data_IF_065380203953
#
_entry.id   IF_065380203953
#
_cell.length_a   1.000
_cell.length_b   1.000
_cell.length_c   1.000
_cell.angle_alpha   90.00
_cell.angle_beta   90.00
_cell.angle_gamma   90.00
#
_symmetry.space_group_name_H-M   'P 1'
#
loop_
_entity.id
_entity.type
_entity.pdbx_description
1 polymer ?
#
# COMPACT_ATOMS: atom_id res chain seq x y z
N UNK A 1 -2.11 20.57 -41.85
CA UNK A 1 -1.83 21.13 -41.03
C UNK A 1 -0.90 20.27 -40.04
N UNK A 2 0.14 19.94 -40.13
CA UNK A 2 1.15 18.65 -39.18
C UNK A 2 1.11 19.28 -37.62
N UNK A 3 0.78 18.58 -36.95
CA UNK A 3 0.55 18.76 -35.59
C UNK A 3 1.66 18.79 -34.47
N UNK A 4 1.96 19.64 -34.30
CA UNK A 4 3.24 19.54 -33.82
C UNK A 4 3.44 18.29 -32.58
N UNK A 5 4.32 17.83 -32.34
CA UNK A 5 4.95 16.49 -31.56
C UNK A 5 4.29 16.77 -30.77
N UNK A 6 3.64 16.34 -29.62
CA UNK A 6 3.73 16.33 -28.13
C UNK A 6 4.86 16.00 -27.35
N UNK A 7 5.00 17.09 -26.98
CA UNK A 7 6.51 16.90 -25.59
C UNK A 7 6.00 16.58 -24.61
N UNK A 8 6.75 15.42 -23.67
CA UNK A 8 6.89 15.39 -22.12
C UNK A 8 7.71 15.89 -21.31
N UNK A 9 7.88 16.21 -20.22
CA UNK A 9 9.33 16.49 -19.46
C UNK A 9 10.07 14.98 -18.95
N UNK A 10 10.95 14.37 -19.51
CA UNK A 10 11.53 13.66 -18.72
C UNK A 10 12.22 13.62 -17.22
N UNK A 11 11.62 12.94 -16.74
CA UNK A 11 12.19 13.21 -14.66
C UNK A 11 12.96 11.59 -14.51
N UNK A 12 12.59 10.78 -15.01
CA UNK A 12 13.87 9.99 -14.25
C UNK A 12 14.04 8.43 -15.29
N UNK A 13 15.16 7.47 -15.88
CA UNK A 13 15.27 6.89 -16.59
C UNK A 13 14.92 5.25 -14.90
N UNK A 14 14.51 4.31 -15.81
CA UNK A 14 14.87 2.96 -14.64
C UNK A 14 14.93 1.48 -16.18
N UNK A 15 14.84 0.84 -14.89
CA UNK A 15 15.18 -0.94 -15.70
C UNK A 15 13.98 -1.84 -15.63
N UNK A 16 13.14 -1.56 -16.48
CA UNK A 16 12.93 -3.33 -16.73
C UNK A 16 13.50 -4.40 -16.80
N UNK A 17 13.47 -5.74 -15.74
CA UNK A 17 14.58 -7.13 -16.32
C UNK A 17 13.19 -7.61 -16.22
N UNK A 18 13.44 -9.34 -17.40
CA UNK A 18 12.90 -10.11 -17.61
C UNK A 18 14.06 -11.23 -17.71
N UNK A 19 13.64 -12.37 -17.56
CA UNK A 19 14.54 -13.72 -18.19
C UNK A 19 15.06 -13.32 -19.27
N UNK A 20 14.46 -13.06 -20.20
CA UNK A 20 15.23 -12.85 -22.03
C UNK A 20 15.96 -11.46 -22.16
N UNK A 21 15.43 -10.54 -21.61
CA UNK A 21 16.18 -9.60 -21.89
C UNK A 21 15.89 -8.27 -20.59
N UNK A 22 16.73 -7.09 -20.82
CA UNK A 22 16.40 -5.86 -20.07
C UNK A 22 16.26 -4.72 -21.03
N UNK A 23 15.22 -3.87 -20.07
CA UNK A 23 14.37 -2.53 -20.89
C UNK A 23 14.98 -1.54 -20.19
N UNK A 24 15.59 -0.38 -20.62
CA UNK A 24 15.38 1.04 -20.25
C UNK A 24 14.65 1.83 -20.68
N UNK A 25 13.73 2.44 -19.48
CA UNK A 25 12.22 2.93 -19.67
C UNK A 25 12.93 4.78 -18.88
N UNK A 26 12.25 5.50 -19.56
CA UNK A 26 12.16 7.07 -19.57
C UNK A 26 10.39 7.18 -18.65
N UNK A 27 10.97 7.92 -17.68
CA UNK A 27 9.30 8.67 -16.63
C UNK A 27 9.47 9.90 -17.03
N UNK A 28 8.34 10.08 -17.74
CA UNK A 28 7.77 11.34 -18.23
C UNK A 28 6.60 11.54 -17.34
N UNK A 29 6.66 13.21 -17.28
CA UNK A 29 5.46 14.15 -16.99
C UNK A 29 5.43 14.46 -18.09
N UNK A 30 3.62 15.23 -17.29
CA UNK A 30 2.93 14.88 -18.90
C UNK A 30 2.09 16.64 -18.35
N UNK A 31 2.02 17.82 -18.75
CA UNK A 31 1.52 18.98 -18.34
C UNK A 31 -0.09 18.92 -17.70
N UNK A 32 -0.37 18.09 -18.54
CA UNK A 32 -2.11 17.86 -17.68
C UNK A 32 -2.42 16.09 -17.79
N UNK A 33 -1.66 15.45 -17.39
CA UNK A 33 -2.30 13.60 -17.56
C UNK A 33 -0.97 13.28 -16.39
N UNK A 34 -1.68 11.92 -16.02
CA UNK A 34 -0.42 10.80 -15.36
C UNK A 34 0.58 10.52 -15.70
N UNK A 35 1.85 10.62 -15.08
CA UNK A 35 2.82 9.95 -15.54
C UNK A 35 3.15 9.48 -16.64
N UNK A 36 4.41 8.83 -17.46
CA UNK A 36 4.15 7.50 -18.15
C UNK A 36 5.36 7.26 -18.35
N UNK A 37 5.72 5.86 -18.61
CA UNK A 37 6.80 5.01 -18.96
C UNK A 37 7.16 4.70 -20.62
N UNK A 38 7.84 5.38 -21.07
CA UNK A 38 7.77 5.00 -22.58
C UNK A 38 9.67 4.07 -23.07
N UNK A 39 9.31 3.23 -23.24
CA UNK A 39 10.73 2.18 -23.57
C UNK A 39 11.36 3.05 -24.38
N UNK A 40 13.30 3.24 -23.81
CA UNK A 40 14.10 3.64 -24.71
C UNK A 40 14.61 2.93 -25.51
N UNK A 41 15.12 1.47 -24.82
CA UNK A 41 16.03 0.97 -25.77
C UNK A 41 15.72 -0.70 -24.88
N UNK A 42 15.87 -1.51 -25.38
CA UNK A 42 16.35 -3.27 -25.19
C UNK A 42 17.31 -3.80 -25.22
N UNK A 43 18.14 -4.48 -24.54
CA UNK A 43 19.45 -5.09 -24.58
C UNK A 43 19.35 -6.31 -23.89
N UNK A 44 20.36 -7.50 -23.89
CA UNK A 44 19.84 -8.54 -23.40
C UNK A 44 20.96 -8.97 -22.40
N UNK A 45 21.34 -7.87 -21.93
CA UNK A 45 22.57 -7.93 -21.47
C UNK A 45 22.35 -6.96 -20.17
N UNK A 46 21.81 -6.88 -18.83
CA UNK A 46 21.62 -6.28 -17.54
C UNK A 46 22.40 -4.82 -17.48
N UNK A 47 23.57 -5.84 -17.40
CA UNK A 47 25.16 -4.28 -17.29
C UNK A 47 24.94 -3.58 -17.66
N UNK A 48 24.37 -3.22 -19.27
CA UNK A 48 24.34 -2.60 -20.26
C UNK A 48 22.94 -1.76 -20.22
N UNK A 49 21.95 -2.26 -19.44
CA UNK A 49 21.00 -1.67 -19.53
C UNK A 49 21.06 0.11 -18.28
N UNK A 50 21.94 -0.79 -17.35
CA UNK A 50 22.52 0.07 -16.07
C UNK A 50 22.87 0.92 -16.15
N UNK A 51 24.49 0.51 -16.79
CA UNK A 51 25.15 1.79 -17.90
C UNK A 51 24.56 2.99 -18.39
N UNK A 52 23.44 2.15 -19.17
CA UNK A 52 22.60 3.17 -20.13
C UNK A 52 21.89 4.36 -19.30
N UNK A 53 21.36 3.71 -18.30
CA UNK A 53 20.68 4.44 -17.17
C UNK A 53 21.18 5.48 -16.69
N UNK A 54 22.50 5.26 -15.92
CA UNK A 54 23.57 5.80 -15.44
C UNK A 54 24.01 7.39 -15.94
N UNK A 55 24.04 6.75 -17.54
CA UNK A 55 24.76 8.12 -18.36
C UNK A 55 23.39 9.00 -18.51
N UNK A 56 22.06 8.33 -18.98
CA UNK A 56 20.79 9.82 -18.83
C UNK A 56 20.63 10.02 -17.59
N UNK A 57 20.60 9.24 -16.40
CA UNK A 57 19.99 10.34 -15.23
C UNK A 57 21.20 11.28 -15.50
N UNK A 58 22.58 11.09 -15.20
CA UNK A 58 23.73 12.22 -15.23
C UNK A 58 23.83 13.07 -16.16
N UNK A 59 23.20 12.84 -17.21
CA UNK A 59 22.84 13.40 -18.10
C UNK A 59 21.44 15.13 -17.87
N UNK A 60 20.37 13.88 -17.77
CA UNK A 60 19.74 14.26 -17.19
C UNK A 60 19.44 15.42 -16.09
N UNK A 61 20.13 15.22 -15.10
CA UNK A 61 20.74 16.10 -13.62
C UNK A 61 21.39 17.20 -14.41
N UNK A 62 22.45 17.06 -15.53
CA UNK A 62 23.56 18.13 -15.82
C UNK A 62 22.69 18.77 -17.40
N UNK A 63 21.69 18.56 -17.51
CA UNK A 63 21.53 19.20 -19.25
C UNK A 63 22.87 19.28 -20.29
N UNK A 64 23.54 18.21 -20.05
CA UNK A 64 24.96 18.20 -20.80
C UNK A 64 25.24 17.01 -20.98
N UNK A 65 25.32 16.79 -22.83
CA UNK A 65 26.09 15.94 -23.33
C UNK A 65 27.55 15.42 -23.04
N UNK A 66 28.35 16.93 -22.58
CA UNK A 66 29.60 16.53 -22.61
C UNK A 66 30.38 15.57 -21.19
N UNK A 67 29.54 15.30 -20.77
CA UNK A 67 29.67 14.96 -19.56
C UNK A 67 29.99 13.62 -18.97
N UNK A 68 29.30 12.93 -20.45
CA UNK A 68 29.03 11.51 -20.41
C UNK A 68 29.56 10.59 -21.90
N UNK A 69 30.22 11.61 -22.86
CA UNK A 69 30.66 11.60 -24.18
C UNK A 69 31.98 10.11 -24.33
N UNK A 70 32.76 9.95 -23.31
CA UNK A 70 33.72 9.00 -23.22
C UNK A 70 33.27 7.52 -22.92
N UNK A 71 32.29 7.67 -21.86
CA UNK A 71 31.17 6.32 -21.46
C UNK A 71 30.23 6.11 -22.22
N UNK A 72 29.75 6.96 -23.13
CA UNK A 72 28.86 6.88 -23.95
C UNK A 72 29.21 5.80 -25.54
N UNK A 73 30.57 6.33 -25.60
CA UNK A 73 31.28 5.92 -26.78
C UNK A 73 31.51 4.45 -26.53
N UNK A 74 32.21 4.11 -25.24
CA UNK A 74 32.98 2.76 -24.89
C UNK A 74 31.25 1.78 -24.76
N UNK A 75 30.11 2.03 -23.77
CA UNK A 75 29.17 1.27 -24.08
C UNK A 75 28.41 1.21 -25.81
N UNK A 76 28.30 1.97 -26.54
CA UNK A 76 27.55 2.16 -27.36
C UNK A 76 28.66 1.42 -28.30
N UNK A 77 29.84 1.03 -28.43
CA UNK A 77 30.42 0.02 -28.86
C UNK A 77 30.45 -1.47 -28.70
N UNK A 78 29.89 -1.88 -27.76
CA UNK A 78 30.16 -3.46 -27.26
C UNK A 78 28.33 -3.68 -26.76
N UNK A 79 27.25 -2.68 -27.65
CA UNK A 79 25.83 -2.80 -27.85
C UNK A 79 25.73 -3.23 -29.19
N UNK A 80 24.52 -4.04 -29.62
CA UNK A 80 24.09 -3.97 -30.76
C UNK A 80 23.39 -2.68 -31.50
N UNK A 81 23.92 -2.35 -33.09
CA UNK A 81 24.04 -1.32 -33.62
C UNK A 81 22.50 -0.24 -33.19
N UNK A 82 21.38 -0.97 -32.92
CA UNK A 82 19.83 -0.74 -32.87
C UNK A 82 19.65 -0.22 -31.66
N UNK A 83 19.66 -0.64 -30.95
CA UNK A 83 20.12 -0.19 -28.76
C UNK A 83 20.90 0.98 -28.98
N UNK A 84 22.35 1.16 -29.46
CA UNK A 84 23.18 1.79 -29.62
C UNK A 84 22.81 3.38 -30.46
N UNK A 85 22.37 2.62 -31.08
CA UNK A 85 21.58 3.99 -31.85
C UNK A 85 20.67 5.11 -31.25
N UNK A 86 19.67 4.12 -30.44
CA UNK A 86 18.34 4.60 -29.49
C UNK A 86 18.97 4.95 -28.23
N UNK A 87 19.86 4.59 -27.77
CA UNK A 87 20.56 5.35 -26.66
C UNK A 87 21.38 6.49 -26.76
N UNK A 88 21.95 6.80 -27.90
CA UNK A 88 22.61 8.16 -28.95
C UNK A 88 21.07 9.18 -28.60
N UNK A 89 20.20 8.80 -29.33
CA UNK A 89 19.06 9.87 -29.62
C UNK A 89 18.58 10.12 -27.96
N UNK A 90 18.29 9.27 -27.35
CA UNK A 90 18.17 9.44 -25.69
C UNK A 90 18.98 9.94 -24.90
N UNK A 91 20.46 10.25 -25.39
CA UNK A 91 21.01 11.32 -24.45
C UNK A 91 20.67 12.51 -25.09
N UNK A 92 19.98 12.60 -26.19
CA UNK A 92 19.85 13.72 -27.01
C UNK A 92 19.10 14.87 -26.17
N UNK A 93 17.59 13.53 -26.12
CA UNK A 93 16.19 14.01 -25.48
C UNK A 93 17.15 14.43 -24.25
N UNK A 94 17.61 13.54 -22.96
CA UNK A 94 17.44 13.84 -21.90
C UNK A 94 18.71 14.86 -21.44
N UNK A 95 19.53 15.22 -22.39
CA UNK A 95 19.94 16.75 -22.48
C UNK A 95 19.12 18.11 -22.49
N UNK A 96 18.22 17.81 -23.11
CA UNK A 96 17.44 19.01 -23.43
C UNK A 96 15.86 18.97 -22.47
N UNK A 97 15.87 17.86 -21.71
CA UNK A 97 14.49 17.59 -20.83
C UNK A 97 13.20 17.06 -21.38
N UNK A 98 13.02 17.51 -22.67
CA UNK A 98 12.05 17.33 -23.83
C UNK A 98 12.18 15.81 -24.72
N UNK A 99 11.60 15.35 -24.05
CA UNK A 99 11.13 13.80 -24.82
C UNK A 99 10.14 14.02 -25.74
N UNK A 100 10.06 13.01 -27.07
CA UNK A 100 8.82 13.06 -28.01
C UNK A 100 7.92 12.13 -27.46
N UNK A 101 6.68 12.61 -27.31
CA UNK A 101 5.60 11.56 -27.01
C UNK A 101 5.52 10.63 -28.66
N UNK A 102 5.07 9.45 -28.07
CA UNK A 102 4.42 8.43 -28.81
C UNK A 102 2.84 8.06 -28.00
N UNK A 103 2.05 7.57 -28.75
CA UNK A 103 0.76 7.04 -28.12
C UNK A 103 1.30 5.68 -27.17
N UNK A 104 1.15 5.69 -26.04
CA UNK A 104 1.43 4.59 -25.10
C UNK A 104 2.07 4.73 -23.53
N UNK A 105 1.47 3.57 -23.07
CA UNK A 105 1.93 3.50 -21.54
C UNK A 105 1.56 4.36 -21.14
N UNK A 106 0.09 5.12 -19.71
CA UNK A 106 -0.31 5.77 -18.86
C UNK A 106 0.48 4.90 -17.41
N UNK A 107 0.77 5.97 -16.63
CA UNK A 107 1.94 5.42 -15.83
C UNK A 107 0.91 6.58 -14.17
N UNK A 108 -0.05 5.79 -13.67
CA UNK A 108 -0.61 5.93 -12.38
C UNK A 108 0.82 5.43 -11.22
N UNK A 109 1.07 6.80 -10.59
CA UNK A 109 2.09 6.27 -9.40
C UNK A 109 0.68 6.16 -8.37
N UNK A 110 0.61 4.37 -8.10
CA UNK A 110 -0.16 4.52 -7.33
C UNK A 110 0.42 4.77 -5.60
N UNK A 111 0.14 5.69 -5.33
CA UNK A 111 0.05 5.52 -3.76
C UNK A 111 -0.12 4.32 -3.34
N UNK A 112 0.39 3.66 -1.89
CA UNK A 112 -0.33 2.80 -1.34
C UNK A 112 -2.36 3.13 -1.22
N UNK A 113 -2.73 2.44 -2.37
CA UNK A 113 -4.01 2.23 -2.08
C UNK A 113 -4.59 0.92 -1.84
N UNK A 114 -5.18 0.79 -0.61
CA UNK A 114 -4.85 -0.44 0.30
C UNK A 114 -6.77 -0.83 -0.06
N UNK A 115 -7.10 -1.08 -0.95
CA UNK A 115 -8.30 -1.92 -1.38
C UNK A 115 -7.68 -3.17 -2.14
N UNK A 116 -8.61 -3.49 -1.71
CA UNK A 116 -8.84 -5.42 -2.87
C UNK A 116 -8.67 -6.61 -1.81
N UNK A 117 -9.74 -7.29 -1.11
CA UNK A 117 -10.58 -8.32 -1.02
C UNK A 117 -9.88 -9.46 -2.53
N UNK A 118 -9.03 -10.28 -2.21
CA UNK A 118 -9.52 -11.00 -3.14
C UNK A 118 -9.21 -12.95 -3.05
N UNK A 119 -9.85 -13.47 -3.11
CA UNK A 119 -9.87 -14.82 -2.61
C UNK A 119 -8.93 -15.76 -2.54
N UNK A 120 -8.57 -16.67 -1.53
CA UNK A 120 -7.10 -17.01 -1.24
C UNK A 120 -7.52 -18.78 -1.70
N UNK A 121 -6.78 -18.69 -2.98
CA UNK A 121 -6.50 -20.24 -3.55
C UNK A 121 -5.37 -20.86 -3.21
N UNK A 122 -5.49 -22.17 -1.94
CA UNK A 122 -4.80 -22.65 -1.16
C UNK A 122 -3.39 -23.40 -2.55
N UNK A 123 -2.27 -22.50 -1.72
CA UNK A 123 -0.95 -22.96 -2.62
C UNK A 123 -0.40 -24.17 -1.91
N UNK A 124 -0.25 -25.08 -2.85
CA UNK A 124 0.67 -26.05 -2.64
C UNK A 124 2.25 -26.00 -2.83
N UNK A 125 3.07 -26.52 -2.09
CA UNK A 125 4.77 -25.95 -1.87
C UNK A 125 5.19 -27.09 -2.72
N UNK A 126 5.89 -26.29 -3.90
CA UNK A 126 7.10 -26.89 -4.77
C UNK A 126 7.86 -26.10 -4.80
N UNK A 127 9.03 -26.16 -3.94
CA UNK A 127 10.37 -25.79 -4.16
C UNK A 127 10.90 -26.40 -5.59
N UNK A 128 11.37 -25.21 -5.90
CA UNK A 128 12.29 -25.36 -6.90
C UNK A 128 13.49 -23.92 -7.45
N UNK A 129 14.52 -24.50 -6.83
CA UNK A 129 15.82 -23.59 -6.86
C UNK A 129 16.51 -23.53 -7.91
N UNK A 130 16.18 -22.40 -8.80
CA UNK A 130 17.12 -22.07 -10.22
C UNK A 130 18.02 -21.12 -9.94
N UNK A 131 19.17 -21.95 -9.87
CA UNK A 131 20.92 -21.27 -9.71
C UNK A 131 21.37 -20.58 -10.52
N UNK A 132 20.82 -19.06 -10.85
CA UNK A 132 21.86 -18.23 -11.47
C UNK A 132 21.11 -16.70 -12.17
N UNK A 133 19.96 -16.90 -11.07
CA UNK A 133 19.29 -15.37 -11.70
C UNK A 133 20.22 -14.16 -10.10
N UNK A 134 20.13 -12.92 -10.71
CA UNK A 134 20.28 -12.24 -9.76
C UNK A 134 19.30 -12.06 -8.85
N UNK A 135 19.29 -11.53 -7.47
CA UNK A 135 18.38 -10.76 -6.69
C UNK A 135 18.39 -9.46 -6.49
N UNK A 136 17.38 -8.51 -6.86
CA UNK A 136 17.16 -7.52 -6.51
C UNK A 136 17.83 -7.14 -5.66
N UNK A 137 18.58 -6.96 -4.62
CA UNK A 137 19.27 -6.46 -3.62
C UNK A 137 20.46 -6.30 -4.17
N UNK A 138 21.32 -7.20 -5.32
CA UNK A 138 22.31 -7.44 -6.31
C UNK A 138 22.42 -6.25 -7.29
N UNK A 139 20.81 -5.64 -7.20
CA UNK A 139 21.08 -5.47 -9.04
C UNK A 139 21.11 -3.64 -8.44
N UNK A 140 22.26 -3.24 -9.45
CA UNK A 140 22.61 -1.74 -9.19
C UNK A 140 21.09 -0.67 -9.83
N UNK A 141 20.76 0.15 -8.80
CA UNK A 141 19.75 0.88 -9.59
C UNK A 141 18.72 0.77 -8.82
N UNK A 142 17.41 1.67 -9.91
CA UNK A 142 16.08 1.41 -9.37
C UNK A 142 15.44 0.22 -10.91
N UNK A 143 14.91 -0.55 -9.81
CA UNK A 143 14.29 -1.65 -10.81
C UNK A 143 12.42 -1.91 -10.72
N UNK A 144 11.55 -1.42 -12.01
CA UNK A 144 10.48 -1.41 -12.08
C UNK A 144 9.90 -2.53 -12.89
N UNK A 145 8.64 -2.81 -12.53
CA UNK A 145 8.11 -4.19 -12.49
C UNK A 145 7.16 -3.69 -13.14
N UNK A 146 6.62 -4.08 -14.62
CA UNK A 146 5.55 -3.87 -15.33
C UNK A 146 4.61 -5.34 -15.49
N UNK A 147 3.74 -5.13 -14.88
CA UNK A 147 2.85 -5.98 -15.40
C UNK A 147 1.55 -5.54 -16.53
N UNK A 148 1.08 -6.65 -17.49
CA UNK A 148 0.05 -6.11 -18.37
C UNK A 148 -0.79 -7.52 -18.96
N UNK A 149 -2.08 -6.59 -19.02
CA UNK A 149 -3.30 -7.61 -19.24
C UNK A 149 -3.83 -6.83 -20.74
N UNK A 150 -3.70 -8.08 -21.41
CA UNK A 150 -4.15 -8.22 -22.74
C UNK A 150 -5.35 -9.51 -23.22
N UNK A 151 -6.67 -8.71 -23.24
CA UNK A 151 -7.95 -9.68 -23.50
C UNK A 151 -7.93 -9.55 -24.83
N UNK A 152 -8.29 -10.38 -25.53
CA UNK A 152 -8.15 -10.85 -26.94
C UNK A 152 -9.34 -11.61 -27.18
N UNK A 153 -10.62 -11.19 -28.26
CA UNK A 153 -11.20 -12.03 -28.91
C UNK A 153 -10.84 -12.80 -30.16
N UNK A 154 -10.62 -13.68 -30.18
CA UNK A 154 -10.32 -14.61 -31.38
C UNK A 154 -10.95 -14.93 -31.77
N UNK A 155 -11.30 -14.35 -33.13
CA UNK A 155 -11.97 -14.44 -34.61
C UNK A 155 -11.52 -15.73 -35.50
N UNK A 156 -10.64 -15.93 -35.80
CA UNK A 156 -9.55 -16.99 -36.49
C UNK A 156 -8.68 -17.58 -36.26
N UNK A 157 -8.71 -18.47 -35.23
CA UNK A 157 -8.13 -18.94 -34.73
C UNK A 157 -7.09 -19.80 -35.84
N UNK A 158 -6.68 -20.21 -36.83
CA UNK A 158 -5.61 -20.56 -37.88
C UNK A 158 -4.72 -19.94 -38.18
N UNK A 159 -5.36 -18.09 -38.41
CA UNK A 159 -4.39 -17.17 -38.16
C UNK A 159 -3.63 -16.86 -37.09
N UNK A 160 -3.80 -17.16 -35.97
CA UNK A 160 -3.06 -16.57 -34.93
C UNK A 160 -2.37 -17.74 -34.39
N UNK A 161 -2.34 -19.17 -34.54
CA UNK A 161 -1.43 -20.32 -34.80
C UNK A 161 -0.43 -19.91 -35.83
N UNK A 162 -0.77 -19.74 -37.22
CA UNK A 162 0.37 -19.32 -38.36
C UNK A 162 1.15 -18.14 -37.86
N UNK A 163 0.60 -17.04 -37.01
CA UNK A 163 1.32 -16.17 -37.12
C UNK A 163 2.53 -16.37 -35.80
N UNK A 164 2.01 -17.32 -34.83
CA UNK A 164 2.72 -18.19 -34.06
C UNK A 164 4.17 -18.93 -34.59
N UNK A 165 3.60 -19.47 -35.40
CA UNK A 165 4.46 -20.70 -36.15
C UNK A 165 5.81 -19.88 -37.02
N UNK A 166 4.82 -18.62 -37.57
CA UNK A 166 5.91 -17.56 -38.31
C UNK A 166 6.93 -17.56 -37.45
N UNK A 167 6.47 -16.95 -36.24
CA UNK A 167 7.85 -16.65 -35.08
C UNK A 167 8.16 -18.05 -34.37
N UNK A 168 8.26 -19.01 -34.73
CA UNK A 168 9.12 -20.00 -34.37
C UNK A 168 9.01 -20.89 -33.37
N UNK A 169 7.45 -20.31 -32.72
CA UNK A 169 6.22 -20.78 -31.99
C UNK A 169 6.36 -22.72 -32.49
N UNK A 170 6.32 -23.74 -31.36
CA UNK A 170 5.94 -24.73 -32.03
C UNK A 170 4.54 -25.34 -31.11
N UNK A 171 3.58 -25.90 -31.55
CA UNK A 171 2.56 -26.35 -30.33
C UNK A 171 3.76 -27.63 -29.35
N UNK A 172 2.55 -27.94 -28.15
CA UNK A 172 3.14 -28.76 -27.56
C UNK A 172 2.16 -29.95 -27.84
N UNK A 173 3.29 -31.33 -27.88
CA UNK A 173 2.48 -32.77 -28.24
C UNK A 173 1.11 -32.78 -27.35
N UNK A 174 0.25 -33.79 -28.17
CA UNK A 174 -1.12 -34.12 -27.65
C UNK A 174 -0.85 -34.76 -26.54
N UNK A 175 0.08 -35.27 -25.73
CA UNK A 175 -0.09 -35.97 -24.70
C UNK A 175 -0.18 -34.60 -23.63
N UNK A 176 0.36 -33.49 -23.78
CA UNK A 176 0.42 -32.35 -22.93
C UNK A 176 -0.83 -31.03 -23.53
N UNK A 177 -1.42 -31.38 -24.37
CA UNK A 177 -2.13 -31.11 -23.99
C UNK A 177 -3.67 -30.70 -23.07
N UNK A 178 -4.24 -29.51 -22.92
CA UNK A 178 -5.82 -29.53 -22.63
C UNK A 178 -6.58 -29.76 -23.20
N UNK A 179 -7.52 -30.36 -22.64
CA UNK A 179 -9.07 -30.72 -23.23
C UNK A 179 -10.09 -29.09 -23.33
N UNK A 180 -9.53 -28.07 -23.14
CA UNK A 180 -10.02 -27.16 -23.05
C UNK A 180 -9.26 -26.20 -24.19
N UNK A 181 -7.68 -26.60 -24.31
CA UNK A 181 -7.25 -25.80 -25.41
C UNK A 181 -6.28 -27.05 -26.33
N UNK A 182 -7.13 -27.26 -27.30
CA UNK A 182 -6.79 -28.52 -27.87
C UNK A 182 -5.32 -28.16 -29.51
N UNK A 183 -5.34 -27.40 -29.48
CA UNK A 183 -4.68 -26.20 -29.83
C UNK A 183 -3.29 -25.53 -29.41
N UNK A 184 -3.34 -25.60 -28.15
CA UNK A 184 -2.62 -24.69 -27.83
C UNK A 184 -2.26 -23.53 -28.02
N UNK A 185 -3.36 -22.79 -28.49
CA UNK A 185 -4.37 -21.42 -28.19
C UNK A 185 -3.37 -20.41 -27.34
N UNK A 186 -3.16 -20.50 -26.31
CA UNK A 186 -2.61 -20.01 -24.84
C UNK A 186 -1.32 -20.04 -25.32
N UNK A 187 -0.77 -21.04 -25.67
CA UNK A 187 0.83 -21.02 -25.80
C UNK A 187 1.34 -20.21 -27.25
N UNK A 188 0.52 -20.23 -27.92
CA UNK A 188 0.33 -19.66 -29.33
C UNK A 188 -0.09 -17.81 -29.25
N UNK A 189 -0.72 -17.36 -28.27
CA UNK A 189 -1.14 -15.98 -28.23
C UNK A 189 0.05 -15.56 -26.95
N UNK A 190 0.33 -16.56 -25.92
CA UNK A 190 1.68 -15.78 -24.93
C UNK A 190 2.91 -15.64 -25.74
N UNK A 191 3.25 -16.51 -27.06
CA UNK A 191 4.10 -16.22 -27.73
C UNK A 191 4.12 -14.40 -28.53
N UNK A 192 3.09 -13.94 -28.83
CA UNK A 192 2.33 -13.32 -29.89
C UNK A 192 2.44 -11.67 -28.74
N UNK A 193 2.17 -12.03 -27.69
CA UNK A 193 1.80 -10.92 -26.41
C UNK A 193 2.66 -9.50 -26.53
N UNK A 194 3.89 -9.49 -27.24
CA UNK A 194 4.88 -8.14 -27.63
C UNK A 194 4.08 -7.34 -28.47
N UNK A 195 2.71 -7.67 -29.25
CA UNK A 195 2.13 -7.00 -29.70
C UNK A 195 0.76 -6.65 -29.38
N UNK A 196 0.46 -5.40 -29.82
CA UNK A 196 -0.64 -4.97 -29.41
C UNK A 196 -1.76 -5.32 -30.91
N UNK A 197 -1.18 -5.73 -31.96
CA UNK A 197 -2.37 -5.61 -33.45
C UNK A 197 -1.90 -7.78 -33.35
N UNK A 198 -2.77 -8.23 -32.98
CA UNK A 198 -2.65 -9.68 -33.37
C UNK A 198 -3.43 -10.35 -34.72
N UNK A 199 -2.68 -10.98 -35.27
CA UNK A 199 -3.74 -11.17 -36.36
C UNK A 199 -4.57 -12.54 -36.16
N UNK A 200 -5.73 -12.11 -36.90
CA UNK A 200 -7.41 -13.25 -36.37
C UNK A 200 -7.37 -12.77 -34.98
N UNK A 201 -7.32 -11.99 -33.85
CA UNK A 201 -7.82 -11.37 -32.99
C UNK A 201 -8.16 -10.05 -32.61
N UNK A 202 -9.16 -9.77 -31.94
CA UNK A 202 -9.37 -8.04 -31.59
C UNK A 202 -8.99 -8.02 -30.34
N UNK A 203 -8.18 -6.96 -30.12
CA UNK A 203 -7.75 -6.39 -28.75
C UNK A 203 -9.07 -5.52 -27.93
N UNK A 204 -9.68 -6.76 -27.22
CA UNK A 204 -10.89 -6.29 -25.88
C UNK A 204 -10.53 -5.25 -24.83
N UNK A 205 -9.31 -5.81 -24.08
CA UNK A 205 -8.63 -4.92 -23.35
C UNK A 205 -7.27 -4.72 -23.44
N UNK A 206 -6.49 -3.27 -23.11
CA UNK A 206 -5.00 -3.07 -22.80
C UNK A 206 -4.82 -2.28 -21.81
N UNK A 207 -4.66 -3.13 -20.65
CA UNK A 207 -4.05 -2.19 -19.20
C UNK A 207 -2.57 -2.59 -19.16
N UNK A 208 -1.59 -1.33 -18.38
CA UNK A 208 -0.86 -2.14 -17.75
C UNK A 208 -0.47 -1.07 -16.27
N UNK A 209 0.28 -1.74 -15.90
CA UNK A 209 0.51 -1.07 -14.22
C UNK A 209 2.39 -1.11 -13.98
N UNK A 210 2.83 -0.11 -13.87
CA UNK A 210 4.29 -0.49 -13.39
C UNK A 210 4.85 -0.26 -12.02
N UNK A 211 4.75 -1.11 -11.25
CA UNK A 211 5.89 -0.67 -9.91
C UNK A 211 6.93 -0.41 -9.51
N UNK A 212 7.48 0.37 -8.52
CA UNK A 212 8.98 0.99 -8.63
C UNK A 212 9.04 -0.24 -7.47
N UNK A 213 10.36 -1.12 -7.59
CA UNK A 213 10.48 -2.83 -6.72
C UNK A 213 11.06 -2.05 -5.70
N UNK A 214 11.38 -2.73 -4.04
CA UNK A 214 12.13 -2.23 -3.31
C UNK A 214 12.54 -3.44 -2.23
N UNK A 215 13.77 -3.81 -2.22
CA UNK A 215 13.89 -4.35 -1.37
C UNK A 215 13.60 -4.74 0.18
N UNK A 216 13.26 -3.08 0.69
CA UNK A 216 12.83 -2.78 1.64
C UNK A 216 11.55 -3.30 2.22
N UNK A 217 10.68 -3.21 0.74
CA UNK A 217 9.48 -3.36 0.95
C UNK A 217 9.23 -5.20 0.60
N UNK A 218 10.29 -5.87 0.81
CA UNK A 218 10.13 -7.39 0.46
C UNK A 218 10.38 -7.60 -1.02
N UNK A 219 10.40 -6.93 -1.66
CA UNK A 219 10.60 -6.79 -3.50
C UNK A 219 11.23 -8.10 -3.46
N UNK A 220 10.98 -9.11 -4.42
CA UNK A 220 12.09 -9.92 -5.02
C UNK A 220 12.01 -10.09 -6.68
N UNK A 221 12.90 -10.52 -7.55
CA UNK A 221 12.33 -10.18 -9.13
C UNK A 221 11.54 -11.80 -9.01
N UNK A 222 11.08 -11.85 -10.40
CA UNK A 222 10.00 -12.54 -10.53
C UNK A 222 9.96 -14.21 -10.71
N UNK A 223 11.43 -14.38 -11.08
CA UNK A 223 12.07 -15.74 -11.02
C UNK A 223 12.74 -16.49 -10.04
N UNK A 224 12.81 -15.20 -8.58
CA UNK A 224 13.04 -15.19 -7.16
C UNK A 224 12.17 -15.58 -6.32
N UNK A 225 10.71 -15.00 -6.71
CA UNK A 225 9.36 -15.81 -5.84
C UNK A 225 9.08 -17.26 -6.17
N UNK A 226 9.24 -17.67 -5.10
CA UNK A 226 9.11 -18.97 -4.71
C UNK A 226 7.74 -18.79 -4.62
N UNK A 227 6.60 -18.29 -4.76
CA UNK A 227 5.42 -18.38 -5.14
C UNK A 227 4.44 -17.96 -6.80
N UNK A 228 4.11 -18.78 -7.37
CA UNK A 228 3.97 -18.56 -8.77
C UNK A 228 2.92 -17.20 -8.77
N UNK A 229 2.90 -17.14 -9.73
CA UNK A 229 1.83 -15.59 -9.83
C UNK A 229 0.68 -15.93 -10.63
N UNK A 230 -0.43 -16.78 -10.10
CA UNK A 230 -1.64 -17.43 -10.56
C UNK A 230 -2.61 -16.27 -9.80
N UNK A 231 -3.15 -16.40 -11.16
CA UNK A 231 -4.13 -15.31 -11.27
C UNK A 231 -5.55 -16.32 -11.86
N UNK A 232 -6.58 -15.96 -11.06
CA UNK A 232 -8.12 -16.55 -12.33
C UNK A 232 -8.65 -15.51 -12.02
N UNK A 233 -9.26 -15.03 -13.33
CA UNK A 233 -10.40 -14.41 -13.55
C UNK A 233 -11.33 -14.37 -13.53
N UNK A 234 -12.49 -13.33 -12.71
CA UNK A 234 -13.92 -13.31 -12.88
C UNK A 234 -14.39 -12.38 -13.46
N UNK A 235 -15.72 -12.47 -13.57
CA UNK A 235 -16.12 -11.40 -14.35
C UNK A 235 -15.87 -9.80 -13.85
N UNK A 236 -15.19 -8.72 -15.02
CA UNK A 236 -15.27 -7.31 -15.17
C UNK A 236 -13.87 -6.67 -14.11
N UNK A 237 -12.92 -7.84 -14.70
CA UNK A 237 -11.29 -7.32 -14.15
C UNK A 237 -10.65 -6.57 -14.79
N UNK A 238 -9.88 -5.53 -13.93
CA UNK A 238 -9.05 -4.37 -14.28
C UNK A 238 -7.61 -4.41 -13.76
N UNK A 239 -6.50 -4.23 -14.57
CA UNK A 239 -5.14 -4.11 -13.83
C UNK A 239 -5.01 -3.30 -12.93
N UNK A 240 -6.34 -3.05 -11.77
CA UNK A 240 -6.09 -2.19 -10.25
C UNK A 240 -5.60 -3.62 -9.57
N UNK A 241 -3.91 -3.86 -9.63
CA UNK A 241 -3.09 -4.72 -8.92
C UNK A 241 -2.69 -4.03 -7.63
N UNK A 242 -3.50 -4.35 -6.40
CA UNK A 242 -3.61 -3.90 -5.38
C UNK A 242 -2.70 -5.25 -4.92
N UNK A 243 -1.49 -5.46 -5.00
CA UNK A 243 -0.01 -6.11 -4.61
C UNK A 243 -0.50 -6.16 -3.16
N UNK A 244 -0.93 -7.14 -2.30
CA UNK A 244 -0.90 -6.91 -0.76
C UNK A 244 0.75 -7.03 -0.47
N UNK A 245 1.68 -5.81 -0.12
CA UNK A 245 2.89 -6.01 0.11
C UNK A 245 2.75 -6.47 1.65
N UNK A 246 3.70 -7.81 1.43
CA UNK A 246 3.96 -8.04 2.53
C UNK A 246 3.97 -6.77 3.31
N UNK A 247 3.42 -6.55 4.60
CA UNK A 247 4.22 -5.61 5.20
C UNK A 247 5.86 -5.85 5.54
N UNK A 248 6.47 -4.99 5.05
CA UNK A 248 7.80 -4.86 5.55
C UNK A 248 8.58 -5.26 6.82
N UNK A 249 8.57 -6.60 6.85
CA UNK A 249 8.41 -6.94 8.40
C UNK A 249 8.22 -5.86 9.47
N UNK A 250 6.92 -5.62 9.68
CA UNK A 250 6.62 -4.40 10.45
C UNK A 250 7.42 -4.81 11.86
N UNK A 251 8.39 -4.07 11.41
CA UNK A 251 9.74 -4.16 13.08
C UNK A 251 8.87 -3.63 13.83
N UNK A 252 8.29 -4.06 14.95
CA UNK A 252 7.50 -4.17 16.08
C UNK A 252 8.17 -3.21 16.84
N UNK A 253 7.43 -1.99 16.88
CA UNK A 253 8.17 -1.14 17.69
C UNK A 253 8.79 -1.20 19.08
N UNK A 254 10.30 -0.94 19.15
CA UNK A 254 10.55 -1.54 20.75
C UNK A 254 9.97 -0.79 21.89
N UNK A 255 8.24 -1.18 22.14
CA UNK A 255 7.99 -0.32 23.35
C UNK A 255 8.90 -0.31 24.19
N UNK A 256 9.83 -1.39 24.71
CA UNK A 256 10.86 -1.57 26.07
C UNK A 256 11.41 0.08 25.87
N UNK A 257 12.14 0.62 24.79
CA UNK A 257 12.71 1.89 24.34
C UNK A 257 12.17 3.10 24.45
N UNK A 258 10.62 2.85 23.94
CA UNK A 258 9.57 4.03 23.37
C UNK A 258 8.92 4.59 24.96
N UNK A 259 8.72 3.37 25.78
CA UNK A 259 8.26 3.79 26.99
C UNK A 259 9.01 3.31 28.26
N UNK A 260 9.85 3.95 28.10
CA UNK A 260 11.12 3.56 29.22
C UNK A 260 10.71 3.64 30.73
N UNK A 261 10.41 2.49 31.54
CA UNK A 261 10.35 2.27 33.23
C UNK A 261 10.64 3.58 33.68
N UNK A 262 10.16 4.45 34.76
CA UNK A 262 10.90 5.07 35.40
C UNK A 262 10.50 4.18 37.03
N UNK A 263 11.48 4.05 37.18
CA UNK A 263 11.80 3.85 39.01
C UNK A 263 11.62 4.64 39.66
N UNK A 264 10.29 4.67 40.99
CA UNK A 264 10.48 5.73 41.75
C UNK A 264 11.12 5.58 43.45
N UNK A 265 12.09 6.06 43.82
CA UNK A 265 12.80 5.88 44.85
C UNK A 265 12.21 6.50 46.02
N UNK A 266 11.06 7.06 45.85
CA UNK A 266 10.54 7.72 46.85
C UNK A 266 10.17 6.18 47.66
N UNK A 267 10.16 5.75 49.09
CA UNK A 267 10.35 4.31 49.73
C UNK A 267 8.84 3.99 50.25
N UNK A 268 7.73 4.52 49.40
CA UNK A 268 6.53 4.25 49.97
C UNK A 268 5.82 5.40 50.39
N UNK A 269 6.50 6.62 50.15
CA UNK A 269 5.68 8.10 50.36
C UNK A 269 5.45 8.57 49.06
N UNK A 270 4.27 8.73 49.08
CA UNK A 270 3.66 9.34 48.01
C UNK A 270 4.34 10.77 48.05
N UNK A 271 4.91 10.71 47.29
CA UNK A 271 5.38 12.52 47.20
C UNK A 271 5.08 12.53 45.72
N UNK A 272 3.69 14.33 45.97
CA UNK A 272 2.87 14.44 44.77
C UNK A 272 3.88 15.37 43.93
N UNK A 273 5.13 15.79 44.51
CA UNK A 273 6.39 16.31 43.85
C UNK A 273 6.54 15.23 42.67
N UNK A 274 7.30 14.05 43.16
CA UNK A 274 8.22 12.96 42.23
C UNK A 274 7.15 12.64 40.94
N UNK A 275 8.10 13.03 40.19
CA UNK A 275 7.08 12.62 38.73
C UNK A 275 7.07 11.01 38.67
N UNK A 276 7.86 10.55 39.21
CA UNK A 276 8.15 8.82 38.90
C UNK A 276 7.22 8.32 39.96
N UNK A 277 6.72 9.11 40.69
CA UNK A 277 5.67 8.01 41.65
C UNK A 277 3.86 8.44 41.13
N UNK A 278 3.79 9.05 40.15
CA UNK A 278 2.74 8.72 39.18
C UNK A 278 2.10 7.60 38.48
N UNK A 279 1.20 7.28 38.29
CA UNK A 279 0.87 6.43 37.05
C UNK A 279 1.37 6.47 35.30
N UNK A 280 2.09 5.61 35.32
CA UNK A 280 3.07 5.68 34.08
C UNK A 280 1.96 4.54 32.50
N UNK A 281 2.52 5.01 31.46
CA UNK A 281 1.72 4.48 30.41
C UNK A 281 3.03 3.13 30.06
N UNK A 282 2.92 2.17 30.70
CA UNK A 282 4.19 1.03 30.34
C UNK A 282 4.25 0.39 28.93
N UNK A 283 5.95 -0.42 28.93
CA UNK A 283 5.56 -0.82 27.64
C UNK A 283 4.96 -1.99 27.12
N UNK A 284 4.25 -2.12 28.14
CA UNK A 284 3.31 -3.75 28.22
C UNK A 284 1.80 -3.17 27.61
N UNK A 285 1.75 -2.16 28.38
CA UNK A 285 -0.05 -1.65 28.23
C UNK A 285 -0.03 -0.65 27.21
N UNK A 286 1.38 -0.26 26.68
CA UNK A 286 1.26 0.47 25.12
C UNK A 286 1.20 -0.59 23.96
N UNK A 287 2.19 -1.40 23.64
CA UNK A 287 2.18 -2.23 23.00
C UNK A 287 0.92 -2.94 23.08
N UNK A 288 -0.15 -3.16 23.84
CA UNK A 288 -1.58 -4.05 23.67
C UNK A 288 -2.20 -2.86 23.07
N UNK A 289 -2.15 -1.62 23.68
CA UNK A 289 -3.04 -0.62 23.11
C UNK A 289 -2.90 -0.64 21.62
N UNK A 290 -1.50 -0.28 21.44
CA UNK A 290 -1.08 -0.32 19.66
C UNK A 290 -1.91 -1.16 18.58
N UNK A 291 -1.80 -3.04 19.51
CA UNK A 291 -2.53 -3.85 18.78
C UNK A 291 -3.98 -3.68 18.43
N UNK A 292 -4.48 -3.32 19.79
CA UNK A 292 -5.76 -3.40 19.82
C UNK A 292 -6.11 -2.13 18.69
N UNK A 293 -5.41 -1.10 19.16
CA UNK A 293 -5.99 0.21 17.84
C UNK A 293 -5.24 -0.32 16.41
N UNK A 294 -4.71 -0.88 16.20
CA UNK A 294 -4.21 -0.99 14.62
C UNK A 294 -5.18 -2.55 13.79
N UNK A 295 -6.00 -3.32 15.04
CA UNK A 295 -6.99 -4.31 14.73
C UNK A 295 -7.87 -3.39 14.29
N UNK A 296 -8.64 -2.85 15.38
CA UNK A 296 -9.45 -1.90 15.17
C UNK A 296 -9.15 -0.90 13.85
N UNK A 297 -8.76 -0.74 13.91
CA UNK A 297 -8.21 0.37 12.61
C UNK A 297 -8.84 -0.55 11.50
N UNK A 298 -7.84 -1.71 11.39
CA UNK A 298 -8.38 -2.74 10.12
C UNK A 298 -9.61 -3.38 9.91
N UNK A 299 -10.53 -3.40 10.74
CA UNK A 299 -12.07 -3.44 10.89
C UNK A 299 -12.54 -2.62 10.77
N UNK A 300 -12.31 -1.69 11.07
CA UNK A 300 -13.22 -0.39 10.73
C UNK A 300 -13.02 -0.06 9.39
N UNK A 301 -12.06 -0.29 8.96
CA UNK A 301 -11.77 0.03 7.49
C UNK A 301 -12.34 -0.91 6.83
N UNK A 302 -11.97 -2.06 6.70
CA UNK A 302 -13.11 -3.32 6.12
C UNK A 302 -14.52 -3.27 6.39
N UNK A 303 -15.33 -2.66 7.65
CA UNK A 303 -16.37 -2.07 7.97
C UNK A 303 -16.97 -1.28 6.86
N UNK A 304 -15.99 -0.39 6.98
CA UNK A 304 -16.28 0.67 5.86
C UNK A 304 -16.44 0.52 4.60
N UNK A 305 -15.40 0.20 3.99
CA UNK A 305 -15.97 -0.62 2.41
C UNK A 305 -16.81 -1.76 2.10
N UNK A 306 -17.43 -2.48 3.57
CA UNK A 306 -18.39 -2.78 3.04
C UNK A 306 -19.88 -2.72 3.58
N UNK A 307 -19.79 -1.80 4.14
CA UNK A 307 -21.15 -0.82 4.16
C UNK A 307 -21.39 0.14 3.88
N UNK A 308 -20.15 0.84 2.83
CA UNK A 308 -20.26 1.79 2.02
C UNK A 308 -20.70 2.79 2.81
N UNK A 309 -22.35 3.69 1.80
CA UNK A 309 -22.92 4.77 2.50
C UNK A 309 -24.49 4.06 3.05
N UNK A 310 -24.17 2.57 3.17
CA UNK A 310 -25.64 1.88 3.46
C UNK A 310 -26.14 2.09 5.09
N UNK A 311 -27.26 2.24 5.57
CA UNK A 311 -27.76 2.31 6.98
C UNK A 311 -27.49 1.12 7.48
N UNK A 312 -26.64 1.33 8.97
CA UNK A 312 -26.34 0.07 10.00
C UNK A 312 -28.00 -0.34 10.12
N UNK A 313 -28.38 -1.51 9.50
CA UNK A 313 -29.79 -1.91 10.57
C UNK A 313 -29.68 -2.23 11.75
N UNK A 314 -30.94 -1.90 12.38
CA UNK A 314 -30.94 -1.65 14.72
C UNK A 314 -29.89 -2.80 14.99
N UNK A 315 -29.01 -2.54 16.11
CA UNK A 315 -28.13 -2.62 17.08
C UNK A 315 -28.18 -4.48 17.35
N UNK A 316 -28.97 -5.28 16.30
CA UNK A 316 -28.56 -6.61 17.01
C UNK A 316 -27.76 -7.20 15.78
N UNK A 317 -27.57 -6.54 14.87
CA UNK A 317 -26.56 -7.07 13.77
C UNK A 317 -25.45 -7.42 13.69
N UNK A 318 -25.04 -8.65 14.52
CA UNK A 318 -23.49 -9.21 15.06
C UNK A 318 -22.80 -9.76 14.02
N UNK A 319 -22.82 -8.48 12.91
CA UNK A 319 -21.72 -9.45 11.74
C UNK A 319 -20.75 -8.13 11.23
N UNK A 320 -20.72 -6.80 12.34
CA UNK A 320 -19.81 -6.05 12.31
C UNK A 320 -19.01 -5.92 12.76
N UNK A 321 -17.39 -5.76 12.93
CA UNK A 321 -16.23 -5.99 13.92
C UNK A 321 -16.20 -4.65 14.22
N UNK A 322 -16.87 -3.68 14.20
CA UNK A 322 -16.77 -2.08 15.12
C UNK A 322 -18.09 -1.41 15.35
N UNK A 323 -18.73 -1.00 13.42
CA UNK A 323 -19.66 -0.01 13.79
C UNK A 323 -20.96 -0.50 14.53
N UNK A 324 -21.14 -1.78 14.42
CA UNK A 324 -22.22 -2.06 15.43
C UNK A 324 -21.83 -1.84 16.89
N UNK A 325 -21.02 -1.64 17.38
CA UNK A 325 -20.47 -1.19 18.50
C UNK A 325 -20.55 0.29 19.01
N UNK A 326 -20.74 1.14 18.27
CA UNK A 326 -20.53 2.47 18.11
C UNK A 326 -22.07 2.93 18.64
N UNK A 327 -22.37 4.15 19.42
CA UNK A 327 -23.58 4.65 19.66
C UNK A 327 -24.85 4.56 18.15
N UNK A 328 -26.17 4.11 18.62
CA UNK A 328 -26.51 4.12 17.46
C UNK A 328 -27.09 5.44 16.64
N UNK A 329 -26.77 6.97 17.31
CA UNK A 329 -26.31 8.01 16.41
C UNK A 329 -25.15 7.56 15.19
N UNK A 330 -24.37 6.68 15.49
CA UNK A 330 -23.97 6.70 13.95
C UNK A 330 -23.79 5.82 13.58
N UNK A 331 -24.97 5.12 13.50
CA UNK A 331 -25.58 4.12 12.55
C UNK A 331 -26.38 4.46 10.92
N UNK A 332 -26.41 5.96 11.18
CA UNK A 332 -26.80 6.83 9.86
C UNK A 332 -25.66 7.61 9.38
N UNK A 333 -24.42 7.37 9.52
CA UNK A 333 -23.22 8.00 9.26
C UNK A 333 -22.89 7.25 7.82
N UNK A 334 -22.15 8.22 6.93
CA UNK A 334 -22.06 7.88 5.37
C UNK A 334 -20.40 7.77 5.55
N UNK A 335 -20.06 6.92 4.05
CA UNK A 335 -18.69 6.27 4.09
C UNK A 335 -17.64 7.29 4.73
N UNK A 336 -17.61 8.40 4.47
CA UNK A 336 -16.54 9.36 5.01
C UNK A 336 -16.48 9.58 6.29
N UNK A 337 -17.56 9.55 7.05
CA UNK A 337 -17.29 9.79 8.40
C UNK A 337 -16.97 8.15 8.66
N UNK A 338 -17.16 6.68 8.41
CA UNK A 338 -16.75 6.03 8.57
C UNK A 338 -15.50 5.75 8.08
N UNK A 339 -14.76 6.52 7.13
CA UNK A 339 -13.68 6.08 7.08
C UNK A 339 -12.48 7.08 7.83
N UNK A 340 -13.45 8.36 8.26
CA UNK A 340 -12.48 8.64 9.24
C UNK A 340 -12.57 8.22 10.94
N UNK A 341 -13.43 7.61 11.13
CA UNK A 341 -13.86 6.50 12.42
C UNK A 341 -12.59 5.94 12.75
N UNK A 342 -12.32 5.27 11.02
CA UNK A 342 -11.43 3.92 11.43
C UNK A 342 -10.12 4.37 11.45
N UNK A 343 -9.83 5.70 10.75
CA UNK A 343 -8.31 6.74 11.12
C UNK A 343 -8.25 7.21 12.45
N UNK A 344 -8.99 6.78 13.17
CA UNK A 344 -9.16 7.84 14.68
C UNK A 344 -8.22 6.45 15.49
N UNK A 345 -8.69 5.70 15.07
CA UNK A 345 -7.67 4.25 15.20
C UNK A 345 -5.95 4.63 14.84
N UNK A 346 -5.93 4.82 14.03
CA UNK A 346 -4.53 4.90 13.03
C UNK A 346 -3.68 6.03 13.83
N UNK A 347 -4.69 7.11 14.26
CA UNK A 347 -3.75 8.15 15.19
C UNK A 347 -3.39 7.71 16.17
N UNK A 348 -4.17 7.11 16.91
CA UNK A 348 -3.45 6.77 18.18
C UNK A 348 -2.98 5.29 18.24
N UNK A 349 -3.00 4.42 17.45
CA UNK A 349 -1.86 3.92 16.89
C UNK A 349 -0.47 4.17 16.92
N UNK A 350 -0.43 4.97 15.84
CA UNK A 350 0.89 6.17 15.61
C UNK A 350 1.26 6.79 16.32
N UNK A 351 0.85 7.42 17.20
CA UNK A 351 1.14 7.97 18.64
C UNK A 351 1.63 6.71 19.49
N UNK A 352 1.12 5.77 19.56
CA UNK A 352 2.15 4.85 20.22
C UNK A 352 3.13 4.38 19.69
N UNK A 353 3.14 4.15 18.44
CA UNK A 353 4.61 3.37 17.78
C UNK A 353 5.69 5.19 17.60
N UNK A 354 5.21 5.71 17.90
CA UNK A 354 6.30 7.30 18.32
C UNK A 354 6.50 7.29 19.43
N UNK A 355 6.38 6.78 20.19
CA UNK A 355 6.74 6.79 21.75
C UNK A 355 5.64 7.90 22.45
N UNK A 356 4.69 8.42 21.84
CA UNK A 356 4.10 9.41 22.29
C UNK A 356 2.56 8.69 23.03
N UNK A 357 2.03 9.17 23.89
CA UNK A 357 0.51 8.99 25.01
C UNK A 357 -0.39 8.93 23.86
N UNK A 358 -1.70 8.11 23.86
CA UNK A 358 -2.25 8.27 22.75
C UNK A 358 -3.60 9.05 23.37
N UNK A 359 -2.96 10.62 23.66
CA UNK A 359 -3.84 11.59 23.76
C UNK A 359 -5.01 11.78 22.95
N UNK A 360 -6.37 11.50 23.26
CA UNK A 360 -7.09 12.00 22.10
C UNK A 360 -7.51 13.51 22.22
N UNK A 361 -7.39 13.18 20.31
CA UNK A 361 -7.20 15.05 20.61
C UNK A 361 -9.24 15.64 19.99
N UNK A 362 -10.14 14.90 19.86
CA UNK A 362 -11.24 14.80 19.58
C UNK A 362 -12.44 13.78 20.19
N UNK A 363 -13.58 13.45 19.79
CA UNK A 363 -14.39 12.27 20.03
C UNK A 363 -14.23 11.35 19.81
N UNK A 364 -14.38 11.18 18.12
CA UNK A 364 -13.63 10.30 18.08
C UNK A 364 -12.66 9.38 18.01
N UNK A 365 -11.40 10.37 18.69
CA UNK A 365 -10.46 8.94 18.96
C UNK A 365 -10.55 8.73 20.50
N UNK A 366 -11.17 9.34 21.78
CA UNK A 366 -11.74 9.20 23.03
C UNK A 366 -12.60 7.88 22.64
N UNK A 367 -13.34 7.88 21.73
CA UNK A 367 -14.04 6.52 21.61
C UNK A 367 -13.21 5.47 21.05
N UNK A 368 -12.48 5.30 20.54
CA UNK A 368 -11.57 4.84 19.47
C UNK A 368 -10.63 3.84 20.80
N UNK A 369 -10.49 4.95 21.57
CA UNK A 369 -9.43 4.55 22.67
C UNK A 369 -10.19 3.51 23.65
N UNK A 370 -11.48 4.22 23.63
CA UNK A 370 -12.26 3.20 24.51
C UNK A 370 -12.44 1.96 23.89
N UNK A 371 -13.23 2.03 22.77
CA UNK A 371 -12.97 0.59 22.08
C UNK A 371 -11.01 -0.55 22.08
N UNK A 372 -10.34 0.20 22.20
CA UNK A 372 -9.00 -0.96 22.34
C UNK A 372 -9.25 -1.13 23.85
N UNK A 373 -8.97 -0.33 24.93
CA UNK A 373 -9.30 -0.44 25.97
C UNK A 373 -10.32 -1.66 26.51
N UNK A 374 -11.01 -2.11 25.67
CA UNK A 374 -12.15 -2.99 26.00
C UNK A 374 -11.57 -3.93 25.53
N UNK A 375 -10.98 -4.67 24.24
CA UNK A 375 -10.41 -5.47 23.27
C UNK A 375 -8.83 -5.84 24.03
N UNK A 376 -8.15 -4.88 24.50
CA UNK A 376 -6.66 -4.94 24.78
C UNK A 376 -6.58 -6.35 25.53
N UNK A 377 -7.72 -6.54 26.39
CA UNK A 377 -7.46 -7.63 27.73
C UNK A 377 -7.74 -9.12 27.00
N UNK A 378 -8.27 -9.32 25.85
CA UNK A 378 -8.77 -10.25 25.12
C UNK A 378 -7.02 -10.62 24.58
N UNK A 379 -6.45 -9.73 23.41
CA UNK A 379 -5.47 -9.96 22.94
C UNK A 379 -4.35 -10.35 23.97
N UNK A 380 -4.39 -9.47 25.10
CA UNK A 380 -3.32 -10.19 25.85
C UNK A 380 -3.70 -11.92 26.07
N UNK A 381 -5.22 -12.43 26.72
CA UNK A 381 -5.21 -13.87 26.89
C UNK A 381 -5.14 -14.59 25.84
N UNK A 382 -5.18 -14.15 24.61
CA UNK A 382 -5.19 -14.85 23.36
C UNK A 382 -3.36 -15.18 22.86
N UNK A 383 -2.26 -14.46 23.38
CA UNK A 383 -1.29 -14.75 23.23
C UNK A 383 -0.64 -15.50 23.44
N UNK A 384 0.40 -16.19 23.16
CA UNK A 384 0.88 -17.63 23.34
C UNK A 384 1.97 -17.13 24.31
N UNK A 385 2.33 -17.98 25.19
CA UNK A 385 3.42 -18.09 26.53
C UNK A 385 5.02 -17.52 26.04
N UNK A 386 5.11 -17.67 24.29
CA UNK A 386 6.90 -17.31 24.15
C UNK A 386 6.26 -16.41 23.24
N UNK A 387 5.06 -15.66 23.15
CA UNK A 387 5.41 -13.86 22.31
C UNK A 387 5.93 -13.06 22.84
N UNK A 388 6.68 -12.20 22.18
CA UNK A 388 7.65 -11.14 22.12
C UNK A 388 7.55 -10.29 23.52
N UNK A 389 5.64 -9.94 23.29
CA UNK A 389 5.42 -9.13 24.48
C UNK A 389 5.59 -9.68 26.20
N UNK A 390 5.79 -10.67 25.95
CA UNK A 390 5.88 -11.51 27.70
C UNK A 390 7.39 -10.58 27.94
N UNK A 391 8.60 -10.66 27.11
CA UNK A 391 9.83 -10.11 27.13
C UNK A 391 9.97 -8.72 27.39
N UNK A 392 9.05 -8.25 27.56
CA UNK A 392 9.01 -6.48 27.91
C UNK A 392 9.25 -6.19 29.43
N UNK A 393 9.48 -5.37 29.70
CA UNK A 393 9.62 -4.53 31.64
C UNK A 393 8.70 -5.02 31.97
N UNK A 394 8.43 -5.55 33.21
CA UNK A 394 7.36 -5.93 33.93
C UNK A 394 7.34 -4.65 34.99
N UNK A 395 5.55 -4.01 35.11
CA UNK A 395 5.98 -3.03 36.11
C UNK A 395 4.30 -3.29 36.97
N UNK A 396 4.23 -2.53 38.26
CA UNK A 396 2.55 -2.78 38.73
C UNK A 396 1.78 -1.95 37.95
N UNK A 397 1.72 -0.72 37.38
CA UNK A 397 0.93 0.03 36.48
C UNK A 397 0.65 -0.87 35.11
N UNK A 398 1.21 -2.19 34.93
CA UNK A 398 0.79 -2.74 33.69
C UNK A 398 -0.61 -3.53 34.07
N UNK A 399 -1.56 -3.09 32.91
CA UNK A 399 -2.37 -3.39 32.45
C UNK A 399 -3.73 -2.91 33.28
N UNK A 400 -3.72 -1.69 33.68
CA UNK A 400 -4.42 -0.96 34.71
C UNK A 400 -5.22 -0.47 33.76
N UNK A 401 -6.29 -1.07 33.39
CA UNK A 401 -7.06 -0.78 31.99
C UNK A 401 -7.90 0.25 33.03
N UNK A 402 -8.21 0.59 34.26
CA UNK A 402 -9.19 1.63 35.19
C UNK A 402 -8.43 2.89 34.78
N UNK A 403 -7.38 2.70 34.62
CA UNK A 403 -6.55 3.96 35.02
C UNK A 403 -5.72 4.39 33.43
N UNK A 404 -6.14 3.51 32.39
CA UNK A 404 -5.80 4.16 30.74
C UNK A 404 -7.29 4.94 30.79
N UNK A 405 -8.44 4.22 31.52
CA UNK A 405 -9.64 5.41 30.81
C UNK A 405 -9.87 6.26 31.79
N UNK A 406 -9.38 6.67 33.02
CA UNK A 406 -9.36 7.56 33.69
C UNK A 406 -8.57 8.71 33.53
N UNK A 407 -7.25 8.21 32.95
CA UNK A 407 -6.41 9.11 32.86
C UNK A 407 -5.86 9.93 31.21
N UNK A 408 -6.55 8.49 30.55
CA UNK A 408 -6.13 9.00 28.61
C UNK A 408 -6.86 10.14 28.72
N UNK A 409 -8.65 9.89 28.86
CA UNK A 409 -9.56 10.60 28.54
C UNK A 409 -9.91 12.20 28.57
N UNK A 410 -10.23 12.96 28.26
CA UNK A 410 -10.42 14.51 28.52
C UNK A 410 -11.90 13.93 29.40
N UNK A 411 -12.68 13.57 28.86
CA UNK A 411 -14.24 13.00 29.79
C UNK A 411 -14.78 11.77 29.44
N UNK A 412 -15.65 11.08 30.18
CA UNK A 412 -16.91 10.14 29.66
C UNK A 412 -18.00 10.57 28.55
N UNK A 413 -17.95 11.92 28.73
CA UNK A 413 -19.13 12.16 27.51
C UNK A 413 -19.55 11.36 26.74
N UNK A 414 -18.99 10.98 25.72
CA UNK A 414 -19.20 10.14 24.33
C UNK A 414 -20.12 8.98 24.56
N UNK A 415 -19.85 8.17 25.81
CA UNK A 415 -20.71 6.81 26.36
C UNK A 415 -21.66 7.34 26.77
N UNK A 416 -22.22 8.73 27.10
CA UNK A 416 -23.31 9.03 27.63
C UNK A 416 -24.11 8.72 26.23
N UNK A 417 -23.77 8.98 24.79
CA UNK A 417 -24.59 8.43 23.68
C UNK A 417 -25.10 6.99 23.62
N UNK A 418 -24.64 5.61 24.26
CA UNK A 418 -25.33 4.48 24.35
C UNK A 418 -26.85 4.61 25.10
N UNK A 419 -26.95 5.66 26.08
CA UNK A 419 -28.05 5.56 27.07
C UNK A 419 -29.21 6.14 26.16
N UNK A 420 -30.14 5.01 25.71
CA UNK A 420 -31.22 5.63 25.01
C UNK A 420 -32.35 6.83 26.29
N UNK A 421 -31.71 6.58 26.70
CA UNK A 421 -32.96 7.91 27.96
C UNK A 421 -32.16 9.03 27.90
N UNK A 422 -31.45 9.08 27.49
CA UNK A 422 -30.12 10.16 27.01
C UNK A 422 -30.59 11.07 25.48
N UNK A 423 -31.20 10.56 24.88
CA UNK A 423 -31.67 10.46 23.69
C UNK A 423 -31.92 11.71 23.34
N UNK A 424 -31.30 12.98 22.02
CA UNK A 424 -30.62 14.22 22.24
C UNK A 424 -29.75 15.22 23.20
N UNK A 425 -29.25 14.30 23.80
CA UNK A 425 -28.03 15.27 24.97
C UNK A 425 -26.78 15.03 23.90
N UNK A 426 -26.46 14.39 22.01
CA UNK A 426 -25.95 15.03 21.42
C UNK A 426 -25.82 16.09 21.14
N UNK A 427 -26.86 16.99 21.04
CA UNK A 427 -26.98 18.74 20.77
C UNK A 427 -26.47 19.69 22.03
N UNK A 428 -26.26 20.59 21.93
CA UNK A 428 -24.95 21.55 22.74
C UNK A 428 -26.20 22.25 23.17
N UNK A 429 -27.51 22.64 22.61
CA UNK A 429 -28.40 23.59 23.01
C UNK A 429 -29.35 22.47 23.52
N UNK A 430 -29.42 21.11 23.73
CA UNK A 430 -30.22 20.76 24.55
C UNK A 430 -30.08 20.90 26.58
N UNK A 431 -30.95 20.97 27.09
CA UNK A 431 -30.90 21.62 28.68
C UNK A 431 -30.36 20.60 28.94
N UNK A 432 -29.98 18.86 28.72
CA UNK A 432 -29.51 17.77 29.51
C UNK A 432 -28.08 18.09 29.30
N UNK A 433 -27.62 18.39 28.13
CA UNK A 433 -26.31 19.04 27.74
C UNK A 433 -25.68 19.58 28.19
N UNK A 434 -26.42 20.90 28.38
CA UNK A 434 -25.81 22.16 29.19
C UNK A 434 -25.60 22.12 30.78
N UNK A 435 -26.70 21.43 31.33
CA UNK A 435 -26.22 20.74 32.71
C UNK A 435 -25.36 19.83 32.82
N UNK A 436 -24.67 19.29 32.42
CA UNK A 436 -23.47 18.38 32.35
C UNK A 436 -22.41 18.91 32.11
N UNK A 437 -22.43 20.03 31.57
CA UNK A 437 -21.28 21.08 30.78
C UNK A 437 -20.59 19.78 29.34
N UNK A 438 -21.47 19.17 28.65
CA UNK A 438 -20.79 18.36 27.92
C UNK A 438 -20.51 19.37 26.47
N UNK A 439 -19.52 18.90 25.88
CA UNK A 439 -19.42 19.13 24.42
C UNK A 439 -20.85 19.48 23.35
N UNK A 440 -20.25 19.62 21.87
CA UNK A 440 -21.10 19.31 20.83
C UNK A 440 -20.68 17.59 20.30
N UNK A 441 -21.59 16.65 20.49
CA UNK A 441 -21.70 15.26 20.64
C UNK A 441 -22.34 15.12 19.04
N UNK A 442 -22.71 15.77 18.67
CA UNK A 442 -23.80 15.41 17.27
C UNK A 442 -22.70 15.10 16.27
N UNK A 443 -23.18 14.08 15.32
CA UNK A 443 -22.40 13.12 14.47
C UNK A 443 -21.47 14.28 13.52
N UNK A 444 -21.43 15.27 13.21
CA UNK A 444 -20.67 15.76 12.47
C UNK A 444 -19.09 16.43 12.83
N UNK A 445 -19.82 16.87 14.47
CA UNK A 445 -18.62 17.67 15.30
C UNK A 445 -17.27 16.25 15.41
N UNK A 446 -17.75 15.00 15.81
CA UNK A 446 -16.97 14.11 16.26
C UNK A 446 -15.36 14.07 16.08
N UNK A 447 -15.23 14.69 14.76
CA UNK A 447 -13.97 14.89 14.57
C UNK A 447 -13.08 16.12 14.89
N UNK A 448 -14.05 17.30 15.48
CA UNK A 448 -13.37 18.48 15.83
C UNK A 448 -12.60 18.40 16.41
N UNK A 449 -11.36 19.30 17.10
CA UNK A 449 -10.63 19.10 17.63
C UNK A 449 -11.30 20.04 18.90
N UNK A 450 -10.71 19.33 20.13
CA UNK A 450 -11.02 19.80 21.62
C UNK A 450 -10.28 21.29 21.93
N UNK A 451 -10.82 22.00 22.16
CA UNK A 451 -10.42 23.48 22.93
C UNK A 451 -9.12 23.73 23.26
N UNK A 452 -8.71 22.32 24.04
CA UNK A 452 -7.03 22.65 24.48
C UNK A 452 -6.21 21.33 23.59
N UNK A 453 -6.29 21.22 22.70
CA UNK A 453 -6.16 20.22 21.89
C UNK A 453 -5.82 20.47 20.24
N UNK A 454 -4.44 20.02 19.66
CA UNK A 454 -4.50 20.74 18.56
C UNK A 454 -4.73 19.57 17.01
N UNK A 455 -5.20 20.21 16.24
CA UNK A 455 -5.84 19.56 15.07
C UNK A 455 -4.80 18.52 14.71
N UNK A 456 -4.79 17.28 14.47
CA UNK A 456 -4.23 16.57 13.47
C UNK A 456 -3.77 16.81 11.82
N UNK A 457 -2.84 16.45 11.60
CA UNK A 457 -2.41 17.22 10.30
C UNK A 457 -3.68 16.68 8.93
N UNK A 458 -4.44 17.15 8.41
CA UNK A 458 -5.38 17.02 7.26
C UNK A 458 -4.53 15.55 6.59
N UNK A 459 -3.20 16.11 6.27
CA UNK A 459 -2.77 15.28 4.80
C UNK A 459 -2.49 14.23 5.44
N UNK A 460 -2.67 13.67 6.02
CA UNK A 460 -2.33 12.13 6.53
C UNK A 460 -2.75 11.11 6.30
N UNK A 461 -3.83 10.80 5.56
CA UNK A 461 -5.00 10.66 4.50
C UNK A 461 -5.64 9.68 5.18
N UNK A 462 -5.83 8.83 4.63
CA UNK A 462 -6.35 6.88 4.61
C UNK A 462 -5.91 5.74 4.35
N UNK A 463 -6.02 4.64 5.35
CA UNK A 463 -6.08 3.05 4.66
C UNK A 463 -6.90 2.93 3.74
N UNK A 464 -6.69 2.42 3.31
CA UNK A 464 -7.85 1.90 1.84
C UNK A 464 -8.67 2.63 1.15
#
# INVERSE_FOLDING_TARGET
MTASPRTARAVDFLCEHTQSKSRVMALLDHDHGPRSLTAVLTCKKPDHAYEAVDILRRVLARRDIACVEDELRVLTTVMPDAPAGSLRQAVTHAATGIWPISPGTLYEIVQPDNSGSGSEAEIADVSSVAAGHPRLNDLPGKTVRIARLHEFHITDEDAVLRAAMDRGWEPLPASELADDDPGDLVGAVMTLTDDIDLPGAQTLEDQSVAELLSPDDGDELADWSASPITIRFHHGWRLHYARSRPAAEARTPNYAALFPLQECTCAGEPDEDCPACGWQLTPRTADLLSTALSILADQAFDDAERLGDQYLPDAQSTGWEVFDRLPPLTYIADHRWRRRMARAFDDLADDLAKGWWPDPTCTAEEMALHLAIEDAPTYLRDRPADDQHHSLPQHEDDYTWDSCSALLFQDHDVLMLFNKSLTGIEDPDSPANQRLGMGDLRLDNWFEPFDNSAARDPRRGFRR
#
